data_IF_728790412733
#
_entry.id   IF_728790412733
#
_cell.length_a   1.000
_cell.length_b   1.000
_cell.length_c   1.000
_cell.angle_alpha   90.00
_cell.angle_beta   90.00
_cell.angle_gamma   90.00
#
_symmetry.space_group_name_H-M   'P 1'
#
loop_
_entity.id
_entity.type
_entity.pdbx_description
1 polymer ?
#
# COMPACT_ATOMS: atom_id res chain seq x y z
N UNK A 1 -14.55 10.06 -4.65
CA UNK A 1 -13.05 10.48 -3.32
C UNK A 1 -14.10 9.28 -1.78
N UNK A 2 -13.21 8.94 -1.09
CA UNK A 2 -13.78 7.72 -0.03
C UNK A 2 -12.61 7.72 1.10
N UNK A 3 -13.66 7.88 2.39
CA UNK A 3 -12.59 7.89 3.45
C UNK A 3 -12.64 6.13 4.16
N UNK A 4 -11.90 5.58 4.49
CA UNK A 4 -11.43 4.28 4.70
C UNK A 4 -10.77 4.18 6.24
N UNK A 5 -11.09 3.66 7.26
CA UNK A 5 -10.58 3.30 8.65
C UNK A 5 -9.72 1.83 8.21
N UNK A 6 -8.42 1.60 8.71
CA UNK A 6 -8.24 0.27 8.99
C UNK A 6 -7.96 0.12 10.59
N UNK A 7 -8.32 -0.81 11.63
CA UNK A 7 -7.67 -0.78 12.95
C UNK A 7 -6.38 -1.77 12.57
N UNK A 8 -5.90 -1.72 13.66
CA UNK A 8 -4.74 -1.94 14.05
C UNK A 8 -4.61 -4.36 13.63
N UNK A 9 -4.32 -5.08 13.27
CA UNK A 9 -4.33 -6.35 13.49
C UNK A 9 -3.99 -6.59 15.15
N UNK A 10 -4.89 -7.86 15.19
CA UNK A 10 -4.07 -8.86 16.51
C UNK A 10 -2.91 -8.63 16.62
N UNK A 11 -1.87 -9.03 15.45
CA UNK A 11 -0.06 -9.42 15.54
C UNK A 11 0.38 -8.11 15.79
N UNK A 12 -0.25 -6.72 15.00
CA UNK A 12 0.23 -5.43 15.17
C UNK A 12 0.01 -4.90 16.62
N UNK A 13 -0.76 -5.09 17.25
CA UNK A 13 -1.03 -4.67 18.30
C UNK A 13 -0.47 -5.58 19.84
N UNK A 14 -0.32 -6.88 19.52
CA UNK A 14 -0.22 -7.63 20.31
C UNK A 14 0.39 -8.75 20.21
N UNK A 15 1.21 -8.63 19.36
CA UNK A 15 2.35 -9.82 18.49
C UNK A 15 3.80 -9.89 19.58
N UNK A 16 3.75 -11.41 20.52
CA UNK A 16 4.90 -11.34 21.32
C UNK A 16 6.34 -11.95 20.98
N UNK A 17 6.82 -10.68 20.22
CA UNK A 17 7.96 -11.69 19.09
C UNK A 17 7.72 -12.85 18.17
N UNK A 18 7.07 -12.66 17.13
CA UNK A 18 6.54 -13.11 16.28
C UNK A 18 7.45 -13.16 14.97
N UNK A 19 8.53 -14.55 14.72
CA UNK A 19 9.28 -14.03 14.02
C UNK A 19 8.48 -14.27 12.48
N UNK A 20 9.34 -13.24 12.16
CA UNK A 20 8.57 -13.41 10.73
C UNK A 20 10.10 -13.54 9.31
N UNK A 21 9.97 -15.07 8.89
CA UNK A 21 11.09 -15.84 8.19
C UNK A 21 11.14 -14.94 7.20
N UNK A 22 10.11 -13.97 6.39
CA UNK A 22 9.99 -13.84 5.15
C UNK A 22 11.11 -12.16 5.49
N UNK A 23 11.16 -11.70 6.23
CA UNK A 23 11.92 -10.41 6.41
C UNK A 23 13.29 -10.04 7.57
N UNK A 24 13.32 -11.73 8.14
CA UNK A 24 14.41 -12.30 9.31
C UNK A 24 14.41 -11.02 10.85
N UNK A 25 12.77 -10.58 11.23
CA UNK A 25 12.39 -9.91 12.27
C UNK A 25 11.93 -10.73 13.60
N UNK A 26 12.20 -10.42 13.91
CA UNK A 26 11.25 -10.48 15.47
C UNK A 26 10.40 -9.59 15.43
N UNK A 27 8.92 -9.78 15.45
CA UNK A 27 7.95 -8.52 15.55
C UNK A 27 7.57 -8.20 16.68
N UNK A 28 7.35 -7.61 16.88
CA UNK A 28 7.03 -6.83 18.61
C UNK A 28 5.84 -5.97 18.52
N UNK A 29 4.44 -6.11 18.88
CA UNK A 29 3.28 -5.91 19.09
C UNK A 29 3.45 -4.33 19.82
N UNK A 30 2.45 -3.46 19.40
CA UNK A 30 2.29 -2.10 20.40
C UNK A 30 0.97 -1.97 20.37
N UNK A 31 0.40 -1.76 21.54
CA UNK A 31 -0.72 -1.96 21.95
C UNK A 31 -1.89 -0.22 21.80
N UNK A 32 -0.60 0.64 21.63
CA UNK A 32 -0.78 1.99 21.37
C UNK A 32 -1.16 2.61 20.28
N UNK A 33 -1.05 1.43 19.36
CA UNK A 33 -0.96 1.91 17.91
C UNK A 33 -2.51 2.92 17.69
N UNK A 34 -3.09 3.76 16.86
CA UNK A 34 -4.11 4.40 16.30
C UNK A 34 -4.28 3.48 14.99
N UNK A 35 -5.59 4.20 15.03
CA UNK A 35 -6.16 3.02 13.69
C UNK A 35 -5.87 3.74 12.58
N UNK A 36 -5.59 3.57 11.01
CA UNK A 36 -5.36 3.91 9.89
C UNK A 36 -6.19 4.88 9.49
N UNK A 37 -5.79 5.93 8.94
CA UNK A 37 -6.92 6.56 8.20
C UNK A 37 -7.05 7.05 6.60
N UNK A 38 -7.58 6.43 5.48
CA UNK A 38 -7.01 6.39 4.02
C UNK A 38 -7.51 7.26 3.36
N UNK A 39 -7.53 8.21 2.90
CA UNK A 39 -8.25 9.41 1.92
C UNK A 39 -8.10 9.23 0.75
N UNK A 40 -8.64 8.42 -0.42
CA UNK A 40 -8.72 7.87 -1.97
C UNK A 40 -9.56 8.69 -2.54
N UNK A 41 -8.57 9.23 -3.85
CA UNK A 41 -9.35 9.92 -5.16
C UNK A 41 -8.70 9.37 -5.93
N UNK A 42 -9.49 9.00 -7.22
CA UNK A 42 -9.35 8.78 -8.67
C UNK A 42 -9.88 9.32 -9.44
N UNK A 43 -9.02 10.19 -10.72
CA UNK A 43 -9.67 10.37 -11.72
C UNK A 43 -9.06 10.24 -13.04
N UNK A 44 -10.24 9.53 -13.46
CA UNK A 44 -10.54 8.48 -14.41
C UNK A 44 -10.66 9.54 -16.27
N UNK A 45 -10.19 8.94 -17.42
CA UNK A 45 -10.88 9.69 -18.59
C UNK A 45 -10.90 8.66 -19.40
N UNK A 46 -12.10 8.20 -20.16
CA UNK A 46 -12.20 6.90 -20.69
C UNK A 46 -13.00 7.46 -22.28
N UNK A 47 -12.23 7.64 -23.79
CA UNK A 47 -12.96 8.01 -24.83
C UNK A 47 -13.08 6.67 -25.77
N UNK A 48 -14.16 6.08 -25.82
CA UNK A 48 -13.89 5.16 -27.24
C UNK A 48 -14.35 6.28 -28.56
N UNK A 49 -13.55 6.12 -29.90
CA UNK A 49 -14.00 6.62 -31.27
C UNK A 49 -13.79 5.21 -31.75
N UNK A 50 -14.84 5.13 -32.73
CA UNK A 50 -15.58 4.31 -33.46
C UNK A 50 -14.73 2.66 -32.98
N UNK A 51 -13.42 2.09 -33.60
CA UNK A 51 -12.60 0.96 -32.95
C UNK A 51 -11.57 1.09 -31.81
N UNK A 52 -11.27 2.59 -31.43
CA UNK A 52 -10.60 2.41 -30.77
C UNK A 52 -10.74 3.20 -29.19
N UNK A 53 -10.63 2.28 -27.84
CA UNK A 53 -11.03 2.93 -26.65
C UNK A 53 -9.59 3.31 -26.17
N UNK A 54 -9.49 4.10 -25.37
CA UNK A 54 -8.75 4.85 -24.76
C UNK A 54 -8.84 5.30 -22.91
N UNK A 55 -8.51 4.75 -21.95
CA UNK A 55 -8.98 4.82 -20.79
C UNK A 55 -7.04 5.31 -20.48
N UNK A 56 -7.25 6.32 -18.97
CA UNK A 56 -6.11 6.54 -18.40
C UNK A 56 -6.92 6.83 -16.96
N UNK A 57 -6.11 6.80 -15.74
CA UNK A 57 -6.83 7.01 -14.48
C UNK A 57 -5.52 7.55 -13.46
N UNK A 58 -6.04 8.71 -12.72
CA UNK A 58 -4.49 9.00 -12.00
C UNK A 58 -5.23 8.68 -10.45
N UNK A 59 -4.51 8.05 -9.48
CA UNK A 59 -4.78 7.92 -8.13
C UNK A 59 -4.10 8.47 -7.47
N UNK A 60 -4.18 9.05 -6.09
CA UNK A 60 -3.83 9.34 -4.81
C UNK A 60 -4.69 9.15 -3.63
N UNK A 61 -3.69 8.66 -2.77
CA UNK A 61 -4.30 7.97 -1.90
C UNK A 61 -3.42 8.83 -0.60
N UNK A 62 -3.51 9.22 0.27
CA UNK A 62 -3.27 9.75 1.63
C UNK A 62 -3.42 9.21 2.94
N UNK A 63 -2.81 8.49 3.50
CA UNK A 63 -3.01 7.26 4.66
C UNK A 63 -2.26 8.14 5.66
N UNK A 64 -3.35 8.48 6.65
CA UNK A 64 -2.94 9.17 8.36
C UNK A 64 -2.76 7.59 9.50
N UNK A 65 -1.59 8.07 10.18
CA UNK A 65 -1.55 6.73 10.92
C UNK A 65 -0.68 5.72 10.80
N UNK A 66 -0.50 5.47 9.31
CA UNK A 66 0.19 4.25 8.44
C UNK A 66 0.65 3.65 9.82
N UNK A 67 0.54 1.83 9.95
CA UNK A 67 1.41 1.17 10.66
C UNK A 67 2.03 0.81 10.26
N UNK A 68 3.84 1.09 10.25
CA UNK A 68 4.47 0.74 9.86
C UNK A 68 5.33 -0.18 10.64
N UNK A 69 6.37 -1.04 10.64
CA UNK A 69 7.24 -1.57 11.81
C UNK A 69 8.63 -0.84 11.20
N UNK A 70 9.24 -0.50 12.24
CA UNK A 70 10.22 0.34 12.40
C UNK A 70 11.56 -0.31 12.65
N UNK A 71 12.16 -0.83 12.51
CA UNK A 71 13.57 -1.28 12.79
C UNK A 71 14.18 -0.54 14.18
N UNK A 72 14.31 -1.08 15.55
CA UNK A 72 14.88 -0.53 16.56
C UNK A 72 16.20 -0.25 16.66
N UNK A 73 16.80 0.39 16.05
CA UNK A 73 18.47 0.97 15.85
C UNK A 73 18.97 0.66 17.76
N UNK A 74 18.10 1.21 18.58
CA UNK A 74 18.04 1.42 19.98
C UNK A 74 18.03 0.13 20.81
N UNK A 75 17.77 -1.02 20.21
CA UNK A 75 17.44 -2.09 20.68
C UNK A 75 18.79 -3.14 20.72
N UNK A 76 19.47 -2.77 19.73
CA UNK A 76 20.54 -3.54 19.40
C UNK A 76 22.26 -2.55 19.53
N UNK A 77 22.48 -2.20 20.61
CA UNK A 77 24.10 -2.36 21.04
C UNK A 77 24.96 -3.58 20.53
N UNK A 78 25.23 -3.55 19.49
CA UNK A 78 26.78 -4.58 19.24
C UNK A 78 26.02 -5.64 18.41
N UNK A 79 27.14 -6.09 17.15
CA UNK A 79 26.82 -7.65 16.35
C UNK A 79 26.28 -8.70 16.99
N UNK A 80 25.48 -9.47 16.18
CA UNK A 80 25.21 -10.49 16.58
C UNK A 80 23.64 -10.86 17.00
N UNK A 81 22.74 -9.88 17.65
CA UNK A 81 21.89 -10.35 18.07
C UNK A 81 20.52 -10.36 17.50
N UNK A 82 19.42 -10.60 17.65
CA UNK A 82 18.12 -11.05 16.75
C UNK A 82 17.12 -9.56 16.40
N UNK A 83 16.99 -9.45 15.08
CA UNK A 83 16.58 -8.14 14.43
C UNK A 83 15.51 -8.18 15.12
N UNK A 84 15.22 -6.76 15.79
CA UNK A 84 13.80 -6.27 16.26
C UNK A 84 13.09 -5.25 15.62
N UNK A 85 11.84 -5.48 15.18
CA UNK A 85 11.03 -4.56 14.54
C UNK A 85 9.89 -4.23 15.17
N UNK A 86 9.56 -2.86 15.88
CA UNK A 86 8.32 -2.74 16.74
C UNK A 86 7.30 -2.16 15.62
N UNK A 87 5.70 -2.44 15.53
CA UNK A 87 4.54 -1.52 14.86
C UNK A 87 4.85 -0.01 15.25
N UNK A 88 5.00 1.40 14.80
CA UNK A 88 4.32 2.48 15.32
C UNK A 88 4.05 3.23 13.67
N UNK A 89 3.15 4.10 14.46
CA UNK A 89 1.80 4.77 13.16
C UNK A 89 3.32 6.20 12.95
N UNK A 90 3.15 6.23 11.27
CA UNK A 90 3.84 7.04 10.93
C UNK A 90 2.76 8.12 11.07
N UNK A 91 3.25 9.33 10.76
CA UNK A 91 2.23 10.63 10.52
C UNK A 91 1.52 10.64 9.28
N UNK A 92 2.22 10.20 8.72
CA UNK A 92 1.55 10.46 6.96
C UNK A 92 2.13 9.59 6.23
N UNK A 93 1.43 8.92 5.20
CA UNK A 93 2.16 8.10 4.09
C UNK A 93 1.20 8.82 2.98
N UNK A 94 1.56 9.06 1.46
CA UNK A 94 1.07 9.27 0.29
C UNK A 94 1.26 8.43 -0.82
N UNK A 95 0.52 7.84 -1.31
CA UNK A 95 0.66 7.31 -2.88
C UNK A 95 0.13 7.58 -3.65
N UNK A 96 0.48 8.15 -4.66
CA UNK A 96 0.01 8.48 -6.04
C UNK A 96 0.25 7.56 -7.41
N UNK A 97 -0.32 7.05 -8.19
CA UNK A 97 -0.19 6.36 -9.44
C UNK A 97 -0.73 6.60 -10.69
N UNK A 98 -0.63 6.35 -11.92
CA UNK A 98 -1.08 6.29 -13.23
C UNK A 98 -1.45 4.94 -14.22
N UNK A 99 -2.02 4.70 -14.20
CA UNK A 99 -2.43 3.79 -15.43
C UNK A 99 -3.54 4.14 -16.46
N UNK A 100 -3.24 3.54 -17.79
CA UNK A 100 -3.14 4.15 -18.79
C UNK A 100 -3.99 2.97 -19.71
N UNK A 101 -4.23 2.45 -20.60
CA UNK A 101 -5.09 1.49 -21.53
C UNK A 101 -5.44 1.81 -22.94
N UNK A 102 -5.14 1.16 -23.57
CA UNK A 102 -5.53 1.33 -24.87
C UNK A 102 -5.94 0.34 -25.75
N UNK A 103 -7.43 0.20 -25.91
CA UNK A 103 -7.68 -0.78 -27.22
C UNK A 103 -8.04 -0.20 -28.68
N UNK A 104 -7.25 -1.29 -29.57
CA UNK A 104 -7.69 -1.33 -31.15
C UNK A 104 -8.21 -2.27 -31.47
N UNK A 105 -9.63 -2.37 -32.35
CA UNK A 105 -10.53 -3.26 -32.60
C UNK A 105 -10.00 -2.78 -34.31
N UNK A 106 -9.51 -3.84 -34.97
CA UNK A 106 -8.73 -3.77 -36.09
C UNK A 106 -9.64 -4.79 -37.30
N UNK A 107 -10.59 -5.95 -36.90
CA UNK A 107 -11.98 -5.93 -37.11
C UNK A 107 -12.67 -7.17 -35.85
N UNK A 108 -13.59 -7.45 -36.74
CA UNK A 108 -14.78 -7.44 -35.53
C UNK A 108 -13.91 -9.12 -34.95
N UNK A 109 -13.24 -9.57 -35.12
CA UNK A 109 -12.73 -10.84 -34.62
C UNK A 109 -10.93 -10.59 -34.14
N UNK A 110 -10.31 -9.41 -33.98
CA UNK A 110 -9.20 -9.08 -33.67
C UNK A 110 -8.95 -8.17 -33.06
N UNK A 111 -8.30 -7.79 -31.89
CA UNK A 111 -8.31 -6.78 -30.93
C UNK A 111 -7.06 -6.88 -30.52
N UNK A 112 -6.13 -5.66 -30.76
CA UNK A 112 -4.53 -5.15 -29.90
C UNK A 112 -5.02 -4.60 -28.71
N UNK A 113 -4.64 -4.90 -27.64
CA UNK A 113 -4.54 -3.84 -25.80
C UNK A 113 -3.35 -3.64 -25.58
N UNK A 114 -3.01 -2.48 -24.88
CA UNK A 114 -1.77 -2.36 -24.63
C UNK A 114 -1.92 -1.46 -23.20
N UNK A 115 -1.41 -1.73 -22.40
CA UNK A 115 -1.71 -1.15 -20.91
C UNK A 115 -0.17 -0.58 -20.40
N UNK A 116 -0.37 0.68 -19.74
CA UNK A 116 0.38 1.18 -18.91
C UNK A 116 0.34 1.63 -17.57
#
# INVERSE_FOLDING_TARGET
MADVGRLPTYVENYGHHVYNYVDGYFCAGNPDLKPERSTHAEFGFEKWISKVGVRASILANHVLHYIGGRNDADLLGNTSAPRFRTYRNSPAAFLTGGEASAVVVLREWLELTGTA
#
